data_IF_986185136743
#
_entry.id   IF_986185136743
#
_cell.length_a   1.000
_cell.length_b   1.000
_cell.length_c   1.000
_cell.angle_alpha   90.00
_cell.angle_beta   90.00
_cell.angle_gamma   90.00
#
_symmetry.space_group_name_H-M   'P 1'
#
loop_
_entity.id
_entity.type
_entity.pdbx_description
1 polymer ?
#
# COMPACT_ATOMS: atom_id res chain seq x y z
N UNK A 1 6.47 -42.42 9.76
CA UNK A 1 6.48 -40.38 10.34
C UNK A 1 6.52 -39.52 9.54
N UNK A 2 5.49 -39.12 9.10
CA UNK A 2 5.37 -38.09 7.87
C UNK A 2 6.51 -36.64 8.26
N UNK A 3 7.89 -36.52 7.60
CA UNK A 3 8.19 -35.43 8.38
C UNK A 3 7.85 -34.58 7.74
N UNK A 4 6.95 -33.24 8.51
CA UNK A 4 6.28 -32.06 8.06
C UNK A 4 7.35 -31.19 7.48
N UNK A 5 7.54 -30.77 6.26
CA UNK A 5 8.52 -29.23 6.11
C UNK A 5 7.62 -28.08 5.72
N UNK A 6 7.99 -26.96 6.00
CA UNK A 6 7.74 -26.08 5.83
C UNK A 6 8.38 -25.26 4.90
N UNK A 7 8.00 -24.88 3.85
CA UNK A 7 8.65 -24.18 2.70
C UNK A 7 8.32 -22.13 3.04
N UNK A 8 9.29 -21.65 2.88
CA UNK A 8 8.64 -20.34 2.90
C UNK A 8 9.86 -19.60 2.12
N UNK A 9 9.35 -18.68 1.35
CA UNK A 9 9.63 -17.89 0.67
C UNK A 9 10.33 -16.07 0.50
N UNK A 10 11.70 -15.89 0.78
CA UNK A 10 11.91 -14.60 0.51
C UNK A 10 12.62 -14.19 -0.30
N UNK A 11 12.24 -13.21 -1.39
CA UNK A 11 12.70 -12.95 -2.57
C UNK A 11 13.13 -14.25 -3.05
N UNK A 12 14.15 -13.99 -3.50
CA UNK A 12 14.75 -15.62 -4.47
C UNK A 12 15.47 -16.96 -2.92
N UNK A 13 15.50 -16.22 -1.81
CA UNK A 13 15.74 -17.18 -1.17
C UNK A 13 14.41 -18.23 -0.60
N UNK A 14 14.35 -19.66 -1.03
CA UNK A 14 13.90 -20.66 -0.46
C UNK A 14 14.34 -21.50 0.93
N UNK A 15 13.70 -21.12 1.39
CA UNK A 15 13.94 -21.57 2.82
C UNK A 15 12.91 -22.72 3.53
N UNK A 16 13.25 -24.11 3.66
CA UNK A 16 13.05 -25.28 4.32
C UNK A 16 13.26 -25.67 5.94
N UNK A 17 11.83 -25.64 6.87
CA UNK A 17 12.09 -25.95 8.04
C UNK A 17 11.74 -27.51 8.21
N UNK A 18 12.11 -27.95 8.88
CA UNK A 18 12.09 -29.14 9.46
C UNK A 18 10.54 -28.99 10.82
N UNK A 19 9.41 -29.46 10.85
CA UNK A 19 8.40 -28.99 11.79
C UNK A 19 8.67 -30.00 12.60
N UNK A 20 8.82 -29.50 13.97
CA UNK A 20 8.51 -31.14 14.96
C UNK A 20 6.70 -30.96 15.79
N UNK A 21 6.34 -32.19 15.50
CA UNK A 21 4.79 -32.23 16.32
C UNK A 21 4.69 -30.94 17.20
N UNK A 22 4.88 -30.51 17.79
CA UNK A 22 5.02 -29.62 19.02
C UNK A 22 4.95 -27.84 18.13
N UNK A 23 5.05 -27.50 16.58
CA UNK A 23 5.26 -26.76 16.22
C UNK A 23 3.70 -25.94 15.75
N UNK A 24 3.05 -25.02 16.25
CA UNK A 24 1.92 -24.58 15.38
C UNK A 24 2.11 -23.35 14.39
N UNK A 25 1.76 -24.06 12.89
CA UNK A 25 2.22 -22.74 12.03
C UNK A 25 0.95 -21.94 12.21
N UNK A 26 1.33 -20.73 12.55
CA UNK A 26 0.75 -19.48 12.57
C UNK A 26 1.14 -18.66 11.43
N UNK A 27 0.40 -18.22 10.63
CA UNK A 27 0.63 -17.18 9.16
C UNK A 27 0.18 -15.93 9.90
N UNK A 28 0.75 -14.84 9.92
CA UNK A 28 0.81 -13.40 10.59
C UNK A 28 1.19 -12.86 9.05
N UNK A 29 0.55 -12.34 7.85
CA UNK A 29 0.69 -11.69 7.14
C UNK A 29 -0.46 -11.31 6.57
N UNK A 30 -0.51 -9.56 5.92
CA UNK A 30 -1.53 -9.70 5.31
C UNK A 30 -1.71 -9.77 4.01
N UNK A 31 -3.11 -10.65 4.19
CA UNK A 31 -3.85 -11.22 2.94
C UNK A 31 -3.96 -9.72 2.06
N UNK A 32 -3.07 -9.85 0.87
CA UNK A 32 -3.61 -8.72 0.02
C UNK A 32 -5.24 -8.58 -0.81
N UNK A 33 -5.76 -7.85 0.01
CA UNK A 33 -7.14 -8.29 -0.26
C UNK A 33 -7.33 -6.47 -1.44
N UNK A 34 -7.31 -6.53 -2.92
CA UNK A 34 -7.40 -5.28 -3.37
C UNK A 34 -7.88 -4.57 -2.81
N UNK A 35 -9.52 -4.36 -2.04
CA UNK A 35 -10.44 -3.85 -1.26
C UNK A 35 -9.76 -3.42 -0.48
N UNK A 36 -8.56 -3.63 -0.08
CA UNK A 36 -8.12 -3.09 1.79
C UNK A 36 -7.88 -1.57 1.38
N UNK A 37 -6.87 -1.51 0.45
CA UNK A 37 -6.08 0.01 0.35
C UNK A 37 -7.25 0.73 -0.26
N UNK A 38 -8.03 0.81 -1.04
CA UNK A 38 -8.92 1.91 -1.38
C UNK A 38 -9.45 2.16 0.01
N UNK A 39 -10.31 0.87 0.89
CA UNK A 39 -11.00 1.47 1.81
C UNK A 39 -9.79 2.30 2.97
N UNK A 40 -8.85 1.78 3.07
CA UNK A 40 -7.88 2.24 4.09
C UNK A 40 -7.37 3.61 3.81
N UNK A 41 -7.38 4.03 2.66
CA UNK A 41 -6.94 5.15 2.04
C UNK A 41 -8.00 5.95 1.77
N UNK A 42 -9.14 6.23 1.83
CA UNK A 42 -10.29 6.72 2.01
C UNK A 42 -10.41 6.65 3.31
N UNK A 43 -11.00 5.86 4.23
CA UNK A 43 -10.96 6.42 5.89
C UNK A 43 -9.98 6.94 6.41
N UNK A 44 -8.64 7.20 5.97
CA UNK A 44 -7.57 8.05 6.47
C UNK A 44 -7.55 9.71 5.96
N UNK A 45 -8.27 9.62 4.46
CA UNK A 45 -8.02 11.02 3.86
C UNK A 45 -9.84 11.39 3.90
N UNK A 46 -10.34 10.89 4.69
CA UNK A 46 -11.64 11.27 5.20
C UNK A 46 -11.66 11.58 6.66
N UNK A 47 -10.85 11.42 7.49
CA UNK A 47 -10.16 11.48 8.58
C UNK A 47 -8.99 11.52 9.72
N UNK A 48 -8.17 12.68 8.90
CA UNK A 48 -6.96 12.81 9.05
C UNK A 48 -6.70 13.36 10.67
N UNK A 49 -5.65 12.65 11.30
CA UNK A 49 -5.35 12.71 12.68
C UNK A 49 -5.32 14.26 12.93
N UNK A 50 -4.24 14.83 12.53
CA UNK A 50 -3.79 16.35 12.57
C UNK A 50 -4.48 17.46 11.57
N UNK A 51 -4.84 17.38 10.48
CA UNK A 51 -5.37 18.07 9.73
C UNK A 51 -6.60 17.94 9.38
N UNK A 52 -7.44 18.85 8.67
CA UNK A 52 -8.56 18.69 8.09
C UNK A 52 -8.52 17.34 6.67
N UNK A 53 -9.55 17.59 6.37
CA UNK A 53 -9.91 16.16 4.92
C UNK A 53 -9.07 16.80 4.08
N UNK A 54 -8.84 16.40 3.38
CA UNK A 54 -7.93 16.35 2.28
C UNK A 54 -8.64 16.95 1.14
N UNK A 55 -10.32 16.47 0.89
CA UNK A 55 -10.83 17.84 0.18
C UNK A 55 -11.54 18.66 0.50
N UNK A 56 -10.83 19.58 1.94
CA UNK A 56 -11.34 20.97 1.88
C UNK A 56 -10.08 21.51 1.66
N UNK A 57 -9.12 20.74 1.74
CA UNK A 57 -7.75 21.60 1.19
C UNK A 57 -7.64 21.51 -0.16
N UNK A 58 -8.01 21.02 -1.15
CA UNK A 58 -8.19 20.79 -2.32
C UNK A 58 -9.42 21.50 -3.35
N UNK A 59 -8.74 22.11 -4.53
CA UNK A 59 -9.81 22.69 -5.41
C UNK A 59 -9.38 22.12 -7.03
N UNK A 60 -10.28 22.65 -7.82
CA UNK A 60 -10.43 21.59 -8.92
C UNK A 60 -9.22 21.70 -9.58
N UNK A 61 -9.16 22.94 -9.94
CA UNK A 61 -8.07 23.65 -10.79
C UNK A 61 -6.04 23.69 -9.53
N UNK A 62 -6.19 22.84 -8.74
CA UNK A 62 -4.91 23.09 -7.77
C UNK A 62 -4.02 21.84 -8.60
N UNK A 63 -2.74 22.21 -8.87
CA UNK A 63 -1.38 21.48 -8.94
C UNK A 63 -0.93 20.76 -8.00
N UNK A 64 -1.55 19.01 -8.10
CA UNK A 64 -1.05 18.25 -7.14
C UNK A 64 0.14 17.56 -7.25
N UNK A 65 1.23 17.74 -6.31
CA UNK A 65 2.33 16.50 -6.72
C UNK A 65 1.99 15.39 -5.53
N UNK A 66 2.54 14.14 -5.66
CA UNK A 66 2.50 13.36 -5.51
C UNK A 66 3.80 12.51 -5.41
N UNK A 67 4.19 12.99 -3.77
CA UNK A 67 5.61 12.24 -3.94
C UNK A 67 5.72 11.16 -3.25
N UNK A 68 6.27 9.47 -3.81
CA UNK A 68 6.77 8.51 -3.57
C UNK A 68 7.78 7.73 -3.13
N UNK A 69 8.16 7.83 -2.23
CA UNK A 69 9.99 7.05 -1.74
C UNK A 69 10.04 6.13 -2.01
N UNK A 70 11.36 5.48 -2.00
CA UNK A 70 12.08 4.37 -2.47
C UNK A 70 11.60 3.37 -1.44
N UNK A 71 11.50 2.37 -1.86
CA UNK A 71 10.79 1.21 -0.67
C UNK A 71 9.64 1.13 0.15
N UNK A 72 8.91 2.24 -0.23
CA UNK A 72 7.61 1.81 0.42
C UNK A 72 6.64 0.66 0.25
N UNK A 73 6.61 -0.21 1.06
CA UNK A 73 5.63 -1.04 0.73
C UNK A 73 4.33 -1.16 -0.23
N UNK A 74 4.20 -2.02 -1.16
CA UNK A 74 3.21 -1.55 -2.04
C UNK A 74 2.46 0.15 -2.74
N UNK A 75 3.76 0.82 -2.27
CA UNK A 75 3.74 2.08 -2.72
C UNK A 75 3.07 2.57 -4.53
N UNK A 76 3.28 1.90 -4.95
CA UNK A 76 2.71 1.89 -6.12
C UNK A 76 1.17 2.34 -6.27
N UNK A 77 0.68 0.97 -5.82
CA UNK A 77 -0.74 0.50 -5.96
C UNK A 77 -1.21 1.69 -4.66
N UNK A 78 -0.54 2.74 -3.53
CA UNK A 78 -1.37 3.11 -2.64
C UNK A 78 -1.50 4.60 -3.50
N UNK A 79 -0.78 4.82 -4.29
CA UNK A 79 -0.25 5.79 -5.24
C UNK A 79 -1.35 5.76 -6.18
N UNK A 80 -1.63 4.86 -7.04
CA UNK A 80 -2.62 4.82 -7.05
C UNK A 80 -4.21 5.03 -7.17
N UNK A 81 -4.22 4.15 -5.99
CA UNK A 81 -5.52 4.43 -5.16
C UNK A 81 -5.74 5.98 -4.91
N UNK A 82 -5.10 6.68 -4.25
CA UNK A 82 -4.74 8.06 -4.32
C UNK A 82 -5.18 8.75 -5.47
N UNK A 83 -4.74 8.52 -6.25
CA UNK A 83 -5.40 9.23 -7.92
C UNK A 83 -6.29 9.19 -7.91
N UNK A 84 -6.84 7.96 -7.99
CA UNK A 84 -8.38 7.98 -8.64
C UNK A 84 -9.46 8.12 -7.90
N UNK A 85 -9.01 8.30 -6.22
CA UNK A 85 -9.30 9.07 -5.38
C UNK A 85 -9.94 10.53 -5.45
N UNK A 86 -8.96 11.05 -5.95
CA UNK A 86 -8.39 12.70 -6.56
C UNK A 86 -9.11 13.00 -7.53
N UNK A 87 -8.91 12.06 -8.90
CA UNK A 87 -9.95 12.34 -9.95
C UNK A 87 -11.86 12.07 -9.69
N UNK A 88 -11.78 11.18 -8.84
CA UNK A 88 -13.10 11.08 -8.55
C UNK A 88 -13.77 12.11 -7.82
N UNK A 89 -13.02 13.07 -7.01
CA UNK A 89 -13.17 14.24 -6.17
C UNK A 89 -13.15 15.86 -7.11
N UNK A 90 -13.06 15.49 -8.48
CA UNK A 90 -13.01 16.30 -9.20
C UNK A 90 -11.50 17.19 -9.71
N UNK A 91 -10.46 16.63 -9.28
CA UNK A 91 -9.22 17.11 -9.61
C UNK A 91 -8.95 16.65 -11.09
N UNK A 92 -8.29 16.89 -11.54
CA UNK A 92 -8.37 16.71 -13.48
C UNK A 92 -6.64 16.07 -13.30
N UNK A 93 -6.69 14.87 -14.15
CA UNK A 93 -5.66 13.72 -14.18
C UNK A 93 -4.32 14.86 -14.66
N UNK A 94 -4.39 16.02 -15.55
CA UNK A 94 -3.34 16.90 -15.95
C UNK A 94 -3.20 17.85 -14.74
N UNK A 95 -3.26 17.96 -13.53
CA UNK A 95 -3.00 18.67 -12.84
C UNK A 95 -2.41 17.60 -11.88
N UNK A 96 -1.97 16.45 -12.01
CA UNK A 96 -1.70 15.27 -10.64
C UNK A 96 0.01 14.71 -11.38
N UNK A 97 0.85 15.09 -11.02
CA UNK A 97 2.18 14.38 -11.10
C UNK A 97 2.48 13.63 -9.70
N UNK A 98 2.79 11.93 -10.26
CA UNK A 98 3.39 11.09 -9.22
C UNK A 98 5.21 11.83 -9.28
N UNK A 99 5.73 12.16 -8.69
CA UNK A 99 7.30 12.06 -8.43
C UNK A 99 7.81 10.90 -7.60
N UNK A 100 8.66 10.01 -8.12
CA UNK A 100 9.15 9.33 -7.84
C UNK A 100 10.67 8.96 -7.35
N UNK A 101 11.38 9.25 -6.36
CA UNK A 101 12.72 9.41 -5.60
C UNK A 101 13.26 8.17 -5.88
N UNK A 102 14.40 8.57 -7.49
CA UNK A 102 15.17 8.36 -7.90
C UNK A 102 16.38 8.03 -7.17
N UNK A 103 17.74 7.31 -6.86
CA UNK A 103 18.78 7.17 -6.49
C UNK A 103 19.50 7.52 -7.98
N UNK A 104 20.25 8.67 -7.47
CA UNK A 104 21.37 9.14 -8.49
C UNK A 104 22.80 8.46 -7.90
#
# INVERSE_FOLDING_TARGET
MTEDVLVANAGNLEIRLRLTPNVRIVSHGRKESKNQYAQMLQDTLENPIDFPSLMLAILEDDQIAIALEEGVPDGERIAAHLIEYLLQHGTRAENICLILAGRD
#
